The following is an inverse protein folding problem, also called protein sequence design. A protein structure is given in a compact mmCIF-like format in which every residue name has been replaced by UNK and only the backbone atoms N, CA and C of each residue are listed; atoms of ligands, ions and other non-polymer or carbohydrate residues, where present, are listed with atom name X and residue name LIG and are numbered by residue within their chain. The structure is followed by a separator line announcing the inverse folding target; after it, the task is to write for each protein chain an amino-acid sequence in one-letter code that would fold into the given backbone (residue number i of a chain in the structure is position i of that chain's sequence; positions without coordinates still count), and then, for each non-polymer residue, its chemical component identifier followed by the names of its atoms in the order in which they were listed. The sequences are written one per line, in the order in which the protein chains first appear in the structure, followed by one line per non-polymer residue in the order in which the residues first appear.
data_IF_665608026409
#
_entry.id   IF_665608026409
#
_cell.length_a   1.000
_cell.length_b   1.000
_cell.length_c   1.000
_cell.angle_alpha   90.00
_cell.angle_beta   90.00
_cell.angle_gamma   90.00
#
_symmetry.space_group_name_H-M   'P 1'
#
loop_
_entity.id
_entity.type
_entity.pdbx_description
1 polymer ?
#
# COMPACT_ATOMS: atom_id res chain seq x y z
N UNK A 1 -22.08 -32.67 -55.80
CA UNK A 1 -21.39 -32.22 -54.41
C UNK A 1 -21.07 -33.26 -53.72
N UNK A 2 -19.50 -33.19 -53.42
CA UNK A 2 -18.68 -34.48 -52.98
C UNK A 2 -19.49 -34.39 -51.36
N UNK A 3 -20.08 -35.46 -51.09
CA UNK A 3 -20.15 -35.42 -49.24
C UNK A 3 -19.32 -36.49 -48.85
N UNK A 4 -17.88 -35.68 -48.80
CA UNK A 4 -17.14 -36.53 -47.82
C UNK A 4 -17.50 -36.93 -46.70
N UNK A 5 -17.72 -38.13 -46.67
CA UNK A 5 -17.94 -39.14 -45.56
C UNK A 5 -16.64 -38.91 -44.59
N UNK A 6 -16.53 -38.51 -43.10
CA UNK A 6 -15.25 -38.51 -43.11
C UNK A 6 -15.19 -39.71 -41.72
N UNK A 7 -13.76 -40.71 -42.32
CA UNK A 7 -13.69 -42.04 -41.60
C UNK A 7 -13.42 -41.93 -40.00
N UNK A 8 -13.74 -42.79 -38.99
CA UNK A 8 -13.54 -43.21 -37.89
C UNK A 8 -12.84 -42.85 -37.14
N UNK A 9 -11.67 -43.15 -37.79
CA UNK A 9 -10.19 -43.15 -36.90
C UNK A 9 -9.68 -41.20 -36.32
N UNK A 10 -10.60 -40.90 -37.57
CA UNK A 10 -10.00 -39.09 -37.11
C UNK A 10 -10.79 -38.34 -36.00
N UNK A 11 -12.21 -39.49 -35.20
CA UNK A 11 -12.76 -38.98 -34.23
C UNK A 11 -12.12 -39.05 -33.09
N UNK A 12 -11.06 -40.04 -33.03
CA UNK A 12 -10.31 -39.86 -31.37
C UNK A 12 -8.82 -38.92 -31.26
N UNK A 13 -8.63 -38.40 -32.23
CA UNK A 13 -7.43 -37.69 -31.86
C UNK A 13 -7.90 -36.19 -31.93
N UNK A 14 -8.88 -36.30 -32.61
CA UNK A 14 -10.24 -34.65 -32.13
C UNK A 14 -10.19 -34.48 -30.83
N UNK A 15 -10.65 -35.33 -30.13
CA UNK A 15 -11.23 -35.54 -28.72
C UNK A 15 -9.65 -35.05 -27.73
N UNK A 16 -8.81 -36.38 -28.17
CA UNK A 16 -7.78 -36.51 -27.47
C UNK A 16 -7.20 -34.46 -27.40
N UNK A 17 -6.91 -33.90 -28.19
CA UNK A 17 -6.36 -32.50 -28.66
C UNK A 17 -7.51 -31.60 -28.04
N UNK A 18 -8.70 -31.55 -28.13
CA UNK A 18 -9.88 -30.74 -27.16
C UNK A 18 -9.82 -31.22 -25.37
N UNK A 19 -9.53 -32.49 -25.09
CA UNK A 19 -8.91 -32.08 -23.66
C UNK A 19 -7.76 -31.80 -23.38
N UNK A 20 -7.15 -31.80 -24.21
CA UNK A 20 -5.55 -31.55 -23.74
C UNK A 20 -5.42 -29.65 -23.83
N UNK A 21 -6.01 -29.32 -24.60
CA UNK A 21 -6.37 -27.95 -24.58
C UNK A 21 -7.41 -27.26 -23.83
N UNK A 22 -8.21 -28.17 -22.95
CA UNK A 22 -9.10 -27.59 -21.99
C UNK A 22 -8.21 -27.84 -20.40
N UNK A 23 -7.13 -28.72 -20.54
CA UNK A 23 -6.21 -28.84 -19.70
C UNK A 23 -5.69 -27.81 -19.56
N UNK A 24 -4.88 -27.50 -20.44
CA UNK A 24 -4.30 -25.86 -20.87
C UNK A 24 -4.94 -24.67 -20.16
N UNK A 25 -6.01 -24.56 -20.74
CA UNK A 25 -6.90 -23.31 -20.56
C UNK A 25 -6.87 -23.61 -18.97
N UNK A 26 -7.55 -24.73 -17.96
CA UNK A 26 -7.27 -24.76 -16.82
C UNK A 26 -6.24 -24.64 -16.14
N UNK A 27 -5.33 -24.85 -16.81
CA UNK A 27 -3.91 -24.67 -16.28
C UNK A 27 -3.07 -23.07 -16.11
N UNK A 28 -3.68 -22.68 -17.19
CA UNK A 28 -3.73 -21.22 -17.55
C UNK A 28 -4.70 -19.70 -16.37
N UNK A 29 -5.91 -21.12 -16.60
CA UNK A 29 -6.89 -20.03 -15.44
C UNK A 29 -6.11 -19.86 -14.13
N UNK A 30 -5.85 -20.83 -13.50
CA UNK A 30 -5.63 -21.20 -11.77
C UNK A 30 -4.17 -20.22 -11.46
N UNK A 31 -3.15 -20.09 -12.26
CA UNK A 31 -2.38 -18.87 -12.33
C UNK A 31 -2.95 -17.81 -11.92
N UNK A 32 -3.99 -17.01 -12.35
CA UNK A 32 -4.79 -15.85 -12.68
C UNK A 32 -5.69 -15.84 -11.00
N UNK A 33 -5.41 -16.27 -10.14
CA UNK A 33 -6.06 -15.98 -8.75
C UNK A 33 -5.52 -14.75 -8.31
N UNK A 34 -6.63 -13.63 -8.51
CA UNK A 34 -6.41 -12.48 -8.85
C UNK A 34 -5.76 -12.15 -7.00
N UNK A 35 -4.69 -11.37 -7.05
CA UNK A 35 -4.35 -10.23 -5.58
C UNK A 35 -5.81 -9.62 -5.37
N UNK A 36 -6.83 -9.98 -4.33
CA UNK A 36 -7.49 -9.10 -3.79
C UNK A 36 -7.25 -7.89 -3.26
N UNK A 37 -7.46 -6.50 -3.71
CA UNK A 37 -7.28 -5.60 -2.63
C UNK A 37 -7.41 -5.08 -1.67
N UNK A 38 -7.03 -5.81 -0.86
CA UNK A 38 -7.48 -5.66 0.57
C UNK A 38 -7.77 -4.08 0.95
N UNK A 39 -8.76 -3.42 1.19
CA UNK A 39 -8.99 -1.93 1.46
C UNK A 39 -8.12 -1.89 2.55
N UNK A 40 -6.97 -1.01 3.29
CA UNK A 40 -6.16 -0.72 3.82
C UNK A 40 -7.32 -0.20 5.17
N UNK A 41 -7.27 -0.54 6.22
CA UNK A 41 -8.00 -0.11 7.24
C UNK A 41 -7.63 1.30 7.57
N UNK A 42 -8.00 1.57 8.15
CA UNK A 42 -7.74 2.97 9.20
C UNK A 42 -7.62 2.45 10.63
N UNK A 43 -6.38 3.26 10.66
CA UNK A 43 -5.99 2.80 12.14
C UNK A 43 -6.74 3.40 13.35
N UNK A 44 -7.05 2.99 13.96
CA UNK A 44 -8.21 4.10 15.33
C UNK A 44 -7.15 4.65 16.29
N UNK A 45 -5.74 4.73 15.99
CA UNK A 45 -4.82 5.78 16.60
C UNK A 45 -5.03 6.82 15.64
N UNK A 46 -5.69 8.03 16.17
CA UNK A 46 -5.53 9.51 15.42
C UNK A 46 -4.51 10.12 16.28
N UNK A 47 -3.90 11.26 15.70
CA UNK A 47 -2.86 12.47 16.61
C UNK A 47 -3.88 13.77 16.05
N UNK A 48 -4.11 14.40 16.70
CA UNK A 48 -4.57 15.86 16.37
C UNK A 48 -4.05 17.21 16.73
N UNK A 49 -3.35 17.76 15.79
CA UNK A 49 -2.42 18.76 15.90
C UNK A 49 -3.24 19.69 16.48
N UNK A 50 -3.22 20.97 17.38
CA UNK A 50 -3.93 21.85 17.35
C UNK A 50 -3.28 23.09 17.29
N UNK A 51 -3.70 23.69 15.78
CA UNK A 51 -3.15 24.78 15.24
C UNK A 51 -4.04 26.49 15.99
N UNK A 52 -3.51 27.77 15.52
CA UNK A 52 -4.23 28.60 15.64
C UNK A 52 -5.35 29.33 14.82
N UNK A 53 -5.36 28.33 13.74
CA UNK A 53 -6.13 27.88 12.29
C UNK A 53 -7.49 27.20 12.78
N UNK A 54 -7.33 26.47 13.88
CA UNK A 54 -7.72 25.29 13.94
C UNK A 54 -7.40 23.94 14.15
N UNK A 55 -8.29 22.67 14.53
CA UNK A 55 -7.44 21.49 14.83
C UNK A 55 -7.65 20.46 13.65
N UNK A 56 -6.62 20.21 13.24
CA UNK A 56 -6.37 19.30 12.20
C UNK A 56 -6.12 17.67 13.42
N UNK A 57 -6.61 16.95 12.59
CA UNK A 57 -6.83 15.34 13.13
C UNK A 57 -6.38 14.54 11.84
N UNK A 58 -5.35 13.35 11.92
CA UNK A 58 -5.06 12.77 11.17
C UNK A 58 -4.80 10.98 11.72
N UNK A 59 -5.89 10.52 10.88
CA UNK A 59 -5.42 8.88 11.04
C UNK A 59 -4.53 8.33 10.08
N UNK A 60 -4.08 7.34 10.38
CA UNK A 60 -2.80 6.71 9.84
C UNK A 60 -3.54 5.25 9.47
N UNK A 61 -2.45 4.94 8.45
CA UNK A 61 -2.79 3.12 7.79
C UNK A 61 -1.96 2.36 8.30
N UNK A 62 -2.15 1.72 9.41
CA UNK A 62 -0.67 0.98 10.05
C UNK A 62 -0.45 -0.30 9.53
N UNK A 63 -1.81 -0.52 8.61
CA UNK A 63 -1.12 -2.20 7.51
C UNK A 63 -0.99 -1.80 6.41
N UNK A 64 -0.50 -0.78 6.13
CA UNK A 64 0.30 0.03 4.66
C UNK A 64 1.26 0.17 4.88
N UNK A 65 1.53 1.05 5.76
CA UNK A 65 3.41 1.82 6.64
C UNK A 65 3.48 1.87 7.44
N UNK A 66 3.46 0.46 8.57
CA UNK A 66 3.72 0.25 9.86
C UNK A 66 5.10 1.02 10.13
N UNK A 67 5.90 1.46 9.81
CA UNK A 67 7.06 1.55 10.48
C UNK A 67 7.12 2.89 10.19
N UNK A 68 6.53 3.61 9.09
CA UNK A 68 6.31 5.04 8.77
C UNK A 68 5.46 5.86 10.02
N UNK A 69 4.10 4.94 10.21
CA UNK A 69 3.40 5.32 11.58
C UNK A 69 4.02 5.35 12.68
N UNK A 70 4.59 4.37 12.97
CA UNK A 70 5.40 3.98 14.49
C UNK A 70 6.51 5.48 14.67
N UNK A 71 6.67 5.19 13.50
CA UNK A 71 8.18 7.16 14.11
C UNK A 71 7.79 8.24 13.81
N UNK A 72 6.29 8.07 13.49
CA UNK A 72 5.80 9.72 13.19
C UNK A 72 5.17 9.59 14.69
N UNK A 73 4.19 8.65 15.35
CA UNK A 73 4.25 8.36 16.38
C UNK A 73 4.97 8.63 18.00
N UNK A 74 6.12 8.15 17.29
CA UNK A 74 7.29 8.70 18.37
C UNK A 74 7.70 9.54 18.24
N UNK A 75 7.73 10.57 17.17
CA UNK A 75 8.37 11.96 17.42
C UNK A 75 6.93 13.03 17.69
N UNK A 76 5.55 12.51 17.39
CA UNK A 76 4.42 13.13 18.25
C UNK A 76 4.82 12.73 19.62
N UNK A 77 4.93 11.50 20.18
CA UNK A 77 5.72 11.61 21.42
C UNK A 77 6.17 12.44 22.37
N UNK A 78 7.29 12.07 21.82
CA UNK A 78 8.50 13.36 22.13
C UNK A 78 8.18 15.03 22.45
N UNK A 79 6.94 15.05 21.49
CA UNK A 79 6.49 16.74 21.03
C UNK A 79 7.78 16.93 20.06
N UNK A 80 8.50 16.60 19.10
CA UNK A 80 9.39 17.41 18.32
C UNK A 80 8.35 18.18 17.64
N UNK A 81 7.41 17.69 17.16
CA UNK A 81 6.24 18.50 16.36
C UNK A 81 5.68 19.65 16.87
N UNK A 82 5.36 20.39 18.16
CA UNK A 82 5.39 20.63 19.12
C UNK A 82 5.94 22.29 18.44
N UNK A 83 5.14 23.46 18.27
CA UNK A 83 6.08 24.33 18.12
C UNK A 83 6.39 24.71 16.77
N UNK A 84 6.25 23.59 15.46
CA UNK A 84 6.39 23.68 14.28
C UNK A 84 5.69 24.58 13.29
N UNK A 85 6.20 24.42 12.53
CA UNK A 85 5.32 25.46 11.08
C UNK A 85 5.77 24.91 10.09
N UNK A 86 4.52 25.49 9.29
CA UNK A 86 4.78 25.18 7.91
C UNK A 86 5.57 26.35 7.36
N UNK A 87 6.43 25.58 6.23
CA UNK A 87 7.42 26.45 5.79
C UNK A 87 7.08 26.40 4.27
N UNK A 88 6.30 25.84 4.01
CA UNK A 88 6.35 25.66 2.33
C UNK A 88 4.37 25.55 2.32
N UNK A 89 3.54 26.18 1.68
CA UNK A 89 2.17 25.72 1.17
C UNK A 89 1.93 25.88 -0.30
N UNK A 90 1.54 24.73 -0.96
CA UNK A 90 1.20 25.21 -1.92
C UNK A 90 -0.19 24.60 -1.84
N UNK A 91 -0.76 26.12 -2.48
CA UNK A 91 -3.03 25.86 -2.61
C UNK A 91 -3.14 25.02 -3.43
N UNK A 92 -3.64 23.68 -3.04
CA UNK A 92 -4.40 22.63 -3.57
C UNK A 92 -3.06 21.53 -4.19
N UNK A 93 -2.10 21.46 -3.59
CA UNK A 93 -0.86 20.55 -3.61
C UNK A 93 -0.93 19.92 -2.22
N UNK A 94 0.10 20.58 -1.47
CA UNK A 94 0.95 20.11 -0.55
C UNK A 94 1.08 21.02 0.49
N UNK A 95 0.92 20.72 1.74
CA UNK A 95 1.58 21.73 2.80
C UNK A 95 2.74 21.00 3.88
N UNK A 96 3.76 21.89 3.74
CA UNK A 96 5.35 21.28 3.81
C UNK A 96 5.32 21.64 5.38
N UNK A 97 5.91 20.65 6.11
CA UNK A 97 6.40 21.16 7.42
C UNK A 97 7.97 20.70 7.38
N UNK A 98 8.40 21.92 8.73
CA UNK A 98 10.15 22.08 8.67
C UNK A 98 10.68 20.74 9.45
N UNK A 99 11.52 19.98 8.70
CA UNK A 99 12.38 19.27 9.61
C UNK A 99 12.46 18.85 10.85
N UNK A 100 12.24 18.48 11.66
CA UNK A 100 12.10 18.29 12.89
C UNK A 100 13.56 17.28 13.61
N UNK A 101 14.59 16.93 12.72
CA UNK A 101 15.67 16.97 13.17
C UNK A 101 17.02 18.00 13.91
N UNK A 102 16.65 19.17 13.50
CA UNK A 102 17.12 20.03 14.19
C UNK A 102 16.30 20.95 15.81
N UNK A 103 15.52 20.40 16.02
CA UNK A 103 15.22 20.53 16.99
C UNK A 103 16.16 19.93 18.42
N UNK A 104 16.31 20.79 19.45
CA UNK A 104 17.25 20.35 20.17
C UNK A 104 16.76 19.15 21.01
N UNK A 105 15.54 18.84 21.61
CA UNK A 105 14.18 18.19 21.76
C UNK A 105 14.23 16.90 20.89
N UNK A 106 14.27 16.79 20.07
CA UNK A 106 14.35 15.60 18.86
C UNK A 106 15.28 15.23 18.59
N UNK A 107 16.73 15.53 18.19
CA UNK A 107 18.33 15.69 18.58
C UNK A 107 19.11 14.92 19.41
N UNK A 108 18.80 15.30 20.19
CA UNK A 108 19.14 14.17 21.54
C UNK A 108 18.81 12.88 21.75
N UNK A 109 17.39 12.00 20.70
CA UNK A 109 16.54 10.70 21.31
C UNK A 109 17.23 10.61 19.82
N UNK A 110 16.78 11.33 18.96
CA UNK A 110 17.38 10.57 17.43
C UNK A 110 18.61 10.27 17.48
N UNK A 111 19.84 11.17 18.10
CA UNK A 111 21.07 10.59 18.84
C UNK A 111 21.10 9.28 19.58
N UNK A 112 20.29 8.96 20.12
CA UNK A 112 20.71 7.74 21.15
C UNK A 112 19.89 6.96 20.41
N UNK A 113 19.37 6.99 19.15
CA UNK A 113 19.10 5.69 18.51
C UNK A 113 19.75 5.09 17.58
N UNK A 114 20.73 6.36 16.65
CA UNK A 114 21.60 6.09 15.83
C UNK A 114 22.97 5.38 16.32
N UNK A 115 23.27 5.53 17.16
CA UNK A 115 24.19 4.89 17.77
C UNK A 115 24.17 3.39 19.26
N UNK A 116 23.16 3.36 18.41
CA UNK A 116 22.93 1.24 18.87
C UNK A 116 22.62 0.58 17.69
#
# INVERSE_FOLDING_TARGET
MGSGAMSPEMWRGKRVSIFIVIACIYLICSAFSGALATVPELGSTRVVFQTNYGDIEFGFYPSVAPKTVEHIFKLVRLGCYNTNHFFRVDRGFVAQVADVRWRKKCSYECSAEVGR
#
